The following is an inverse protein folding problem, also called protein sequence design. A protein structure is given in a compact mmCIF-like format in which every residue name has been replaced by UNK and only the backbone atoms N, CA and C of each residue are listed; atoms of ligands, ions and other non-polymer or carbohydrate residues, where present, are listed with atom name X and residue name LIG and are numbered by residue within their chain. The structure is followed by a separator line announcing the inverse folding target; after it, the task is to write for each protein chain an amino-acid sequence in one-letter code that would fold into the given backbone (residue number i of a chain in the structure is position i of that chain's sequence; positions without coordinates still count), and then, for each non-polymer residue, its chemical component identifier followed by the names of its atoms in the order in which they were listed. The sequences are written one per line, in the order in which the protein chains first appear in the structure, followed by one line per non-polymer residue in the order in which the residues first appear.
data_IF_002317082712
#
_entry.id   IF_002317082712
#
_cell.length_a   1.000
_cell.length_b   1.000
_cell.length_c   1.000
_cell.angle_alpha   90.00
_cell.angle_beta   90.00
_cell.angle_gamma   90.00
#
_symmetry.space_group_name_H-M   'P 1'
#
loop_
_entity.id
_entity.type
_entity.pdbx_description
1 polymer ?
#
# COMPACT_ATOMS: atom_id res chain seq x y z
N UNK A 1 5.24 4.52 -21.84
CA UNK A 1 5.45 2.85 -22.33
C UNK A 1 5.04 2.48 -20.54
N UNK A 2 4.14 1.56 -20.67
CA UNK A 2 4.23 0.37 -19.43
C UNK A 2 5.27 0.11 -19.23
N UNK A 3 5.99 -0.28 -17.71
CA UNK A 3 6.63 -1.12 -17.42
C UNK A 3 6.76 -2.80 -17.93
N UNK A 4 7.62 -3.27 -18.10
CA UNK A 4 7.34 -4.49 -18.28
C UNK A 4 6.68 -5.19 -16.89
N UNK A 5 5.61 -5.82 -17.20
CA UNK A 5 5.25 -7.03 -16.52
C UNK A 5 6.02 -7.28 -14.98
N UNK A 6 5.31 -7.23 -14.05
CA UNK A 6 5.99 -8.02 -12.72
C UNK A 6 6.41 -9.73 -13.59
N UNK A 7 7.26 -10.17 -13.59
CA UNK A 7 7.31 -11.85 -13.75
C UNK A 7 6.94 -12.50 -12.59
N UNK A 8 5.96 -13.30 -13.28
CA UNK A 8 5.18 -14.28 -12.16
C UNK A 8 5.99 -14.60 -11.42
N UNK A 9 6.22 -14.15 -10.45
CA UNK A 9 6.91 -15.11 -9.33
C UNK A 9 7.36 -16.56 -8.79
N UNK A 10 5.87 -16.75 -9.75
CA UNK A 10 5.49 -18.04 -9.20
C UNK A 10 5.87 -19.20 -10.53
N UNK A 11 6.84 -18.58 -11.96
CA UNK A 11 6.79 -19.33 -12.76
C UNK A 11 7.88 -20.19 -12.74
N UNK A 12 9.18 -19.96 -12.23
CA UNK A 12 10.71 -19.93 -11.96
C UNK A 12 10.56 -21.50 -10.70
N UNK A 13 9.10 -21.92 -10.15
CA UNK A 13 9.59 -22.94 -9.64
C UNK A 13 9.18 -24.23 -9.57
N UNK A 14 10.23 -24.77 -11.11
CA UNK A 14 10.10 -26.05 -11.43
C UNK A 14 11.32 -26.44 -12.26
N UNK A 15 12.48 -26.70 -11.68
CA UNK A 15 13.33 -26.92 -12.89
C UNK A 15 14.49 -27.64 -11.59
N UNK A 16 14.42 -28.91 -10.96
CA UNK A 16 15.09 -29.93 -10.72
C UNK A 16 14.81 -31.44 -10.51
N UNK A 17 15.09 -31.99 -11.50
CA UNK A 17 15.01 -33.67 -11.43
C UNK A 17 14.27 -34.18 -12.82
N UNK A 18 14.63 -33.99 -14.12
CA UNK A 18 14.27 -35.67 -15.26
C UNK A 18 15.03 -35.73 -15.75
N UNK A 19 16.26 -36.86 -15.53
CA UNK A 19 16.39 -37.39 -17.05
C UNK A 19 15.59 -38.08 -18.17
N UNK A 20 16.04 -37.55 -19.43
CA UNK A 20 15.36 -38.68 -20.24
C UNK A 20 15.56 -37.90 -21.39
N UNK A 21 16.37 -38.63 -22.41
CA UNK A 21 17.13 -38.22 -23.85
C UNK A 21 16.25 -38.07 -25.31
N UNK A 22 16.38 -37.99 -25.95
CA UNK A 22 15.55 -37.49 -27.48
C UNK A 22 15.82 -36.65 -28.26
N UNK A 23 16.78 -36.61 -29.17
CA UNK A 23 16.61 -36.11 -30.13
C UNK A 23 15.62 -35.37 -31.00
N UNK A 24 15.57 -33.68 -31.05
CA UNK A 24 15.86 -33.99 -32.36
C UNK A 24 15.59 -31.92 -32.61
N UNK A 25 16.28 -31.47 -33.89
CA UNK A 25 17.04 -30.47 -33.73
C UNK A 25 15.85 -29.64 -35.07
N UNK A 26 15.12 -28.54 -34.36
CA UNK A 26 15.10 -27.42 -35.12
C UNK A 26 15.23 -25.64 -34.83
N UNK A 27 16.54 -25.05 -35.27
CA UNK A 27 17.36 -24.02 -34.98
C UNK A 27 16.26 -23.26 -34.97
N UNK A 28 15.89 -22.38 -34.14
CA UNK A 28 15.12 -20.59 -34.16
C UNK A 28 16.40 -19.68 -33.65
N UNK A 29 16.98 -18.86 -34.45
CA UNK A 29 17.91 -17.87 -34.28
C UNK A 29 18.25 -17.28 -32.79
N UNK A 30 19.10 -16.76 -32.40
CA UNK A 30 19.67 -16.23 -31.46
C UNK A 30 19.53 -14.17 -32.21
N UNK A 31 17.81 -13.96 -31.72
CA UNK A 31 18.07 -12.68 -31.60
C UNK A 31 18.46 -11.67 -30.95
N UNK A 32 19.59 -11.28 -31.63
CA UNK A 32 20.35 -10.51 -30.91
C UNK A 32 19.10 -9.16 -30.68
N UNK A 33 18.75 -8.85 -28.68
CA UNK A 33 18.04 -7.11 -28.73
C UNK A 33 18.94 -6.54 -28.64
N UNK A 34 18.65 -5.63 -29.98
CA UNK A 34 18.79 -3.72 -29.51
C UNK A 34 18.85 -3.23 -28.43
N UNK A 35 20.14 -2.54 -27.52
CA UNK A 35 20.44 -2.09 -26.76
C UNK A 35 20.08 -0.35 -26.98
N UNK A 36 18.72 -0.58 -26.10
CA UNK A 36 17.97 0.77 -26.27
C UNK A 36 18.56 1.51 -24.66
N UNK A 37 19.17 2.61 -25.71
CA UNK A 37 19.55 3.61 -25.12
C UNK A 37 18.93 4.02 -24.25
N UNK A 38 19.04 4.98 -22.85
CA UNK A 38 18.57 5.68 -22.11
C UNK A 38 18.48 4.97 -20.75
N UNK A 39 19.58 4.70 -19.68
CA UNK A 39 19.50 4.51 -18.23
C UNK A 39 18.42 5.69 -17.55
N UNK A 40 16.82 4.79 -17.51
CA UNK A 40 16.46 5.52 -16.58
C UNK A 40 16.77 5.79 -14.95
N UNK A 41 16.36 7.13 -14.85
CA UNK A 41 17.11 7.35 -13.25
C UNK A 41 16.53 6.20 -12.11
N UNK A 42 17.27 5.77 -11.24
CA UNK A 42 16.80 4.71 -9.77
C UNK A 42 15.66 5.33 -9.50
N UNK A 43 15.03 6.69 -9.28
CA UNK A 43 14.41 7.38 -8.89
C UNK A 43 12.86 6.80 -9.54
N UNK A 44 13.38 7.16 -11.14
CA UNK A 44 12.18 6.72 -12.23
C UNK A 44 11.20 5.85 -12.18
N UNK A 45 12.34 4.46 -11.81
CA UNK A 45 11.89 3.02 -11.21
C UNK A 45 11.12 3.40 -10.00
N UNK A 46 11.38 3.62 -9.07
CA UNK A 46 10.64 3.94 -7.49
C UNK A 46 9.18 4.63 -8.08
N UNK A 47 8.94 5.97 -9.10
CA UNK A 47 7.98 6.06 -9.46
C UNK A 47 7.21 5.42 -9.69
N UNK A 48 7.66 4.63 -10.96
CA UNK A 48 6.72 3.54 -11.90
C UNK A 48 6.18 2.54 -10.92
N UNK A 49 6.43 2.21 -9.88
CA UNK A 49 5.87 1.29 -8.98
C UNK A 49 4.71 2.02 -8.20
N UNK A 50 4.00 2.96 -8.22
CA UNK A 50 2.79 4.10 -7.90
C UNK A 50 1.90 3.23 -9.55
N UNK A 51 2.41 3.66 -10.65
CA UNK A 51 1.44 3.22 -11.78
C UNK A 51 1.50 1.88 -11.36
N UNK A 52 2.28 1.00 -11.19
CA UNK A 52 1.50 -0.79 -11.05
C UNK A 52 0.56 -0.68 -9.75
N UNK A 53 0.81 -0.18 -8.94
CA UNK A 53 -0.23 0.14 -7.59
C UNK A 53 -1.19 0.52 -8.34
N UNK A 54 -1.30 1.53 -8.89
CA UNK A 54 -2.83 2.18 -9.09
C UNK A 54 -3.40 0.97 -10.13
N UNK A 55 -2.98 0.44 -11.47
CA UNK A 55 -3.39 -0.69 -11.99
C UNK A 55 -3.86 -1.80 -11.81
N UNK A 56 -3.00 -2.05 -10.29
CA UNK A 56 -3.74 -3.13 -9.27
C UNK A 56 -4.87 -2.83 -8.79
N UNK A 57 -4.64 -1.69 -8.40
CA UNK A 57 -6.41 -1.28 -7.74
C UNK A 57 -7.19 -1.10 -8.20
N UNK A 58 -7.10 -0.62 -9.55
CA UNK A 58 -8.47 -0.59 -10.41
C UNK A 58 -8.72 -1.81 -10.94
N UNK A 59 -7.87 -2.99 -11.20
CA UNK A 59 -7.85 -3.99 -11.43
C UNK A 59 -8.95 -4.61 -10.53
N UNK A 60 -8.43 -4.70 -9.29
CA UNK A 60 -9.45 -4.83 -7.92
C UNK A 60 -10.95 -4.25 -7.86
N UNK A 61 -10.89 -3.08 -8.06
CA UNK A 61 -12.11 -2.04 -8.39
C UNK A 61 -13.16 -2.29 -9.44
N UNK A 62 -12.57 -2.77 -10.86
CA UNK A 62 -13.61 -3.46 -11.67
C UNK A 62 -14.04 -4.63 -11.44
N UNK A 63 -13.41 -5.72 -10.91
CA UNK A 63 -13.71 -6.69 -10.72
C UNK A 63 -14.77 -6.74 -9.02
N UNK A 64 -14.93 -6.11 -8.47
CA UNK A 64 -16.13 -5.35 -7.29
C UNK A 64 -14.65 -5.81 -5.81
N UNK A 65 -14.25 -6.18 -6.17
CA UNK A 65 -13.36 -6.10 -4.81
C UNK A 65 -13.56 -4.94 -3.41
N UNK A 66 -13.05 -4.10 -4.78
CA UNK A 66 -12.99 -2.97 -3.68
C UNK A 66 -14.16 -1.80 -4.09
N UNK A 67 -14.43 -1.02 -3.54
CA UNK A 67 -15.46 0.38 -4.04
C UNK A 67 -14.50 1.54 -3.33
N UNK A 68 -14.11 2.44 -4.93
CA UNK A 68 -13.51 3.57 -5.08
C UNK A 68 -13.89 4.01 -6.20
N UNK A 69 -14.61 5.11 -6.31
CA UNK A 69 -15.38 5.73 -7.53
C UNK A 69 -14.37 6.36 -8.07
N UNK A 70 -12.83 6.69 -7.96
CA UNK A 70 -11.67 7.55 -7.68
C UNK A 70 -10.60 6.51 -8.74
N UNK A 71 -10.62 5.20 -8.61
CA UNK A 71 -9.27 4.89 -8.99
C UNK A 71 -8.78 5.17 -10.12
N UNK A 72 -9.95 4.97 -11.14
CA UNK A 72 -10.11 4.98 -12.60
C UNK A 72 -9.39 6.54 -13.29
N UNK A 73 -9.46 7.57 -12.34
CA UNK A 73 -9.04 8.97 -12.76
C UNK A 73 -7.56 8.63 -12.68
N UNK A 74 -6.57 7.39 -12.09
CA UNK A 74 -5.47 7.77 -11.78
C UNK A 74 -5.03 6.58 -12.90
N UNK A 75 -5.18 6.30 -13.75
CA UNK A 75 -5.01 4.95 -14.78
C UNK A 75 -5.23 5.78 -16.22
N UNK A 76 -4.03 5.44 -16.84
CA UNK A 76 -3.97 6.14 -18.13
C UNK A 76 -4.24 4.29 -18.87
N UNK A 77 -5.20 4.38 -19.91
CA UNK A 77 -5.29 3.53 -20.81
C UNK A 77 -5.90 2.28 -20.69
N UNK A 78 -6.17 1.55 -21.78
CA UNK A 78 -6.88 0.23 -21.37
C UNK A 78 -6.87 -0.63 -20.07
N UNK A 79 -7.88 -0.55 -19.51
CA UNK A 79 -7.89 -1.31 -17.79
C UNK A 79 -7.42 -2.73 -18.11
N UNK A 80 -6.11 -3.00 -17.28
CA UNK A 80 -4.94 -3.96 -17.44
C UNK A 80 -5.76 -5.39 -16.45
N UNK A 81 -6.55 -6.18 -16.28
CA UNK A 81 -6.93 -7.33 -15.43
C UNK A 81 -5.93 -7.94 -15.05
N UNK A 82 -5.89 -7.51 -13.84
CA UNK A 82 -4.93 -8.79 -12.64
C UNK A 82 -5.24 -9.91 -12.21
N UNK A 83 -4.30 -10.70 -11.97
CA UNK A 83 -4.93 -12.59 -11.58
C UNK A 83 -5.54 -12.39 -10.17
N UNK A 84 -5.97 -13.54 -9.81
CA UNK A 84 -7.17 -13.20 -8.73
C UNK A 84 -6.51 -12.93 -7.41
N UNK A 85 -5.10 -13.80 -7.30
CA UNK A 85 -4.18 -13.59 -6.20
C UNK A 85 -3.94 -12.37 -5.74
N UNK A 86 -3.46 -11.37 -7.79
CA UNK A 86 -3.15 -9.77 -7.32
C UNK A 86 -3.98 -9.18 -6.90
N UNK A 87 -5.36 -9.10 -6.75
CA UNK A 87 -6.44 -8.36 -6.48
C UNK A 87 -7.24 -8.88 -5.03
N UNK A 88 -6.97 -10.32 -5.32
CA UNK A 88 -7.05 -10.67 -3.10
C UNK A 88 -5.90 -10.02 -2.35
N UNK A 89 -4.56 -9.87 -2.55
CA UNK A 89 -3.70 -9.19 -2.17
C UNK A 89 -3.82 -7.86 -2.06
N UNK A 90 -3.84 -7.14 -2.85
CA UNK A 90 -4.51 -5.66 -3.18
C UNK A 90 -5.74 -5.69 -2.54
N UNK A 91 -6.88 -6.31 -2.06
CA UNK A 91 -7.69 -5.58 -1.04
C UNK A 91 -7.33 -6.07 0.04
N UNK A 92 -6.96 -7.09 0.32
CA UNK A 92 -6.28 -7.50 1.80
C UNK A 92 -5.21 -6.18 2.38
N UNK A 93 -4.57 -5.55 1.55
CA UNK A 93 -3.77 -4.33 1.92
C UNK A 93 -4.18 -3.11 2.29
N UNK A 94 -5.96 -2.82 1.43
CA UNK A 94 -6.70 -1.71 1.39
C UNK A 94 -6.96 -2.05 2.59
N UNK A 95 -7.66 -3.44 3.22
CA UNK A 95 -9.07 -3.21 4.49
C UNK A 95 -8.06 -3.17 5.60
N UNK A 96 -6.59 -3.94 5.76
CA UNK A 96 -5.49 -3.80 7.34
C UNK A 96 -5.23 -2.09 7.18
N UNK A 97 -5.02 -1.85 5.96
CA UNK A 97 -4.56 0.06 6.20
C UNK A 97 -6.05 0.85 6.78
N UNK A 98 -7.39 0.64 6.31
CA UNK A 98 -8.32 1.17 6.68
C UNK A 98 -8.70 0.89 7.77
N UNK A 99 -8.48 -0.64 8.30
CA UNK A 99 -8.70 -0.85 9.43
C UNK A 99 -8.33 -0.27 10.81
N UNK A 100 -6.91 0.26 10.80
CA UNK A 100 -5.61 0.45 11.29
C UNK A 100 -5.93 2.12 11.17
N UNK A 101 -6.27 3.04 10.44
CA UNK A 101 -6.46 4.38 10.04
C UNK A 101 -7.75 4.63 11.05
N UNK A 102 -8.92 3.89 10.52
CA UNK A 102 -10.37 4.03 11.40
C UNK A 102 -9.91 3.39 13.06
N UNK A 103 -9.22 2.79 13.19
CA UNK A 103 -9.27 2.34 14.68
C UNK A 103 -8.46 3.72 15.27
N UNK A 104 -7.54 4.12 14.45
CA UNK A 104 -6.53 5.50 15.32
C UNK A 104 -7.97 6.87 15.13
N UNK A 105 -8.39 7.14 14.14
CA UNK A 105 -9.52 7.89 14.04
C UNK A 105 -10.48 8.12 14.96
N UNK A 106 -11.30 6.70 15.55
CA UNK A 106 -12.06 6.47 16.31
C UNK A 106 -11.93 6.87 18.16
N UNK A 107 -10.59 7.24 17.95
CA UNK A 107 -9.56 7.30 19.36
C UNK A 107 -10.49 8.94 20.04
N UNK A 108 -10.70 8.69 21.33
CA UNK A 108 -11.08 10.04 21.54
C UNK A 108 -9.95 11.25 21.34
N UNK A 109 -10.36 12.51 21.13
CA UNK A 109 -8.84 13.36 21.28
C UNK A 109 -8.41 13.45 22.91
N UNK A 110 -7.12 13.72 22.69
CA UNK A 110 -6.34 14.35 24.11
C UNK A 110 -7.28 15.41 24.59
N UNK A 111 -7.26 14.87 26.19
CA UNK A 111 -7.71 15.92 27.48
C UNK A 111 -7.29 17.05 27.42
N UNK A 112 -7.90 18.28 26.55
CA UNK A 112 -7.26 19.72 26.35
C UNK A 112 -7.12 19.87 24.90
N UNK A 113 -7.42 18.71 23.77
CA UNK A 113 -6.61 18.94 22.69
C UNK A 113 -8.29 19.23 21.78
N UNK A 114 -8.09 20.78 21.62
CA UNK A 114 -9.17 21.14 20.18
C UNK A 114 -8.55 20.98 19.43
N UNK A 115 -7.41 20.18 19.26
CA UNK A 115 -6.38 19.58 17.60
C UNK A 115 -7.50 18.56 17.18
N UNK A 116 -7.62 18.57 15.71
CA UNK A 116 -7.63 17.98 14.75
C UNK A 116 -6.46 16.84 14.57
N UNK A 117 -7.38 15.82 13.67
CA UNK A 117 -6.34 14.41 13.79
C UNK A 117 -5.56 15.25 12.70
N UNK A 118 -4.58 14.30 12.49
CA UNK A 118 -3.78 14.86 11.25
C UNK A 118 -3.28 13.22 10.70
N UNK A 119 -3.15 12.71 9.34
CA UNK A 119 -2.88 11.53 8.76
C UNK A 119 -1.96 12.10 7.54
N UNK A 120 -0.29 11.50 7.75
CA UNK A 120 0.64 11.72 6.74
C UNK A 120 0.82 10.38 6.23
N UNK A 121 0.70 10.66 5.10
CA UNK A 121 0.75 9.39 4.10
C UNK A 121 2.37 9.36 3.21
N UNK A 122 3.30 8.62 3.68
CA UNK A 122 4.62 8.90 3.24
C UNK A 122 4.71 8.18 1.84
N UNK A 123 4.76 8.02 0.88
CA UNK A 123 4.77 7.35 -0.53
C UNK A 123 3.54 7.47 -1.01
N UNK A 124 3.02 8.30 -0.94
CA UNK A 124 1.24 8.09 -1.27
C UNK A 124 1.36 8.24 -2.10
N UNK A 125 1.92 8.16 -3.71
CA UNK A 125 1.34 8.10 -5.12
C UNK A 125 0.23 8.48 -5.26
N UNK A 126 -0.98 7.87 -6.33
CA UNK A 126 -2.33 8.07 -6.77
C UNK A 126 -2.90 7.46 -5.72
N UNK A 127 -2.42 7.20 -4.19
CA UNK A 127 -3.76 6.81 -3.19
C UNK A 127 -5.19 7.87 -3.18
N UNK A 128 -6.18 6.88 -3.28
CA UNK A 128 -7.79 7.58 -3.36
C UNK A 128 -8.17 7.54 -2.12
N UNK A 129 -7.63 7.23 -0.63
CA UNK A 129 -8.25 7.16 0.58
C UNK A 129 -8.58 8.66 0.48
N UNK A 130 -7.89 9.45 0.77
CA UNK A 130 -8.00 11.16 1.18
C UNK A 130 -9.49 11.52 1.05
N UNK A 131 -9.84 11.06 -0.37
CA UNK A 131 -11.19 11.43 -0.79
C UNK A 131 -12.11 10.57 0.01
N UNK A 132 -12.40 9.30 0.40
CA UNK A 132 -12.91 8.46 0.60
C UNK A 132 -13.34 8.90 2.12
N UNK A 133 -11.80 9.29 2.94
CA UNK A 133 -11.77 9.80 4.44
C UNK A 133 -12.39 11.04 4.12
N UNK A 134 -12.07 12.00 3.53
CA UNK A 134 -13.05 13.50 3.69
C UNK A 134 -14.73 12.97 3.46
N UNK A 135 -15.05 12.65 2.74
CA UNK A 135 -16.37 12.22 2.77
C UNK A 135 -16.71 11.66 3.40
N UNK A 136 -16.00 10.63 4.65
CA UNK A 136 -16.97 10.04 5.62
C UNK A 136 -16.73 10.23 6.59
N UNK A 137 -15.72 11.51 6.83
CA UNK A 137 -15.37 12.51 8.12
C UNK A 137 -15.65 13.41 8.33
N UNK A 138 -16.62 13.86 7.46
CA UNK A 138 -17.08 15.54 7.63
C UNK A 138 -17.66 16.32 8.74
N UNK A 139 -17.92 15.20 9.86
CA UNK A 139 -17.84 15.83 11.07
C UNK A 139 -16.83 15.71 12.21
N UNK A 140 -15.58 15.52 11.69
CA UNK A 140 -14.28 15.70 12.16
C UNK A 140 -13.58 16.74 11.50
N UNK A 141 -12.94 17.66 12.25
CA UNK A 141 -11.68 18.59 11.70
C UNK A 141 -10.26 17.41 11.25
N UNK A 142 -10.33 16.64 9.90
CA UNK A 142 -9.29 15.70 9.53
C UNK A 142 -8.64 16.88 8.29
N UNK A 143 -7.20 16.88 8.86
CA UNK A 143 -5.83 17.35 7.66
C UNK A 143 -5.09 15.78 7.00
N UNK A 144 -5.25 15.75 5.90
CA UNK A 144 -4.52 14.55 5.22
C UNK A 144 -3.01 15.28 4.34
N UNK A 145 -2.41 14.65 4.91
CA UNK A 145 -0.62 15.61 4.11
C UNK A 145 -0.51 14.18 3.37
N UNK A 146 -0.34 14.74 1.86
CA UNK A 146 0.34 13.40 0.97
C UNK A 146 1.88 13.68 0.79
N UNK A 147 3.04 13.18 1.04
CA UNK A 147 4.25 13.33 0.82
C UNK A 147 4.73 12.19 -0.30
N UNK A 148 5.62 12.61 -1.65
CA UNK A 148 5.67 11.81 -2.33
C UNK A 148 6.82 13.06 -3.31
N UNK A 149 7.51 12.04 -4.05
CA UNK A 149 8.35 13.19 -5.57
C UNK A 149 7.70 13.87 -6.16
N UNK A 150 8.71 14.86 -6.50
CA UNK A 150 7.32 16.32 -7.09
C UNK A 150 6.88 15.66 -8.56
N UNK A 151 7.56 14.90 -9.27
CA UNK A 151 6.94 14.31 -10.70
C UNK A 151 5.29 13.75 -10.50
N UNK A 152 5.38 13.41 -9.01
CA UNK A 152 4.06 12.40 -8.55
C UNK A 152 2.93 13.35 -7.97
N UNK A 153 3.92 14.23 -7.50
CA UNK A 153 2.75 15.27 -6.44
C UNK A 153 2.07 16.50 -7.76
N UNK A 154 3.35 16.43 -8.31
CA UNK A 154 2.21 17.00 -9.90
C UNK A 154 1.27 16.49 -10.36
N UNK A 155 1.86 15.56 -11.02
CA UNK A 155 0.95 14.74 -11.30
C UNK A 155 -0.85 14.32 -11.07
N UNK A 156 -0.81 14.11 -9.67
CA UNK A 156 -2.02 13.67 -8.85
C UNK A 156 -2.77 14.95 -8.53
N UNK A 157 -1.81 16.23 -8.98
CA UNK A 157 -2.23 17.52 -8.68
C UNK A 157 -3.21 17.65 -9.83
N UNK A 158 -2.76 17.63 -10.99
CA UNK A 158 -2.93 17.45 -12.49
C UNK A 158 -4.22 16.94 -12.63
N UNK A 159 -4.51 15.70 -12.29
CA UNK A 159 -4.86 15.08 -12.01
C UNK A 159 -6.36 15.77 -11.74
N UNK A 160 -6.86 15.40 -10.14
CA UNK A 160 -7.13 16.11 -9.49
C UNK A 160 -7.83 17.45 -10.18
N UNK A 161 -7.42 18.49 -10.55
CA UNK A 161 -7.93 19.85 -10.98
C UNK A 161 -8.37 19.68 -12.33
N UNK A 162 -8.50 18.80 -13.12
CA UNK A 162 -8.81 18.28 -14.30
C UNK A 162 -9.86 17.44 -14.92
N UNK A 163 -10.00 16.56 -13.54
CA UNK A 163 -11.46 15.41 -13.64
C UNK A 163 -12.36 15.87 -12.41
N UNK A 164 -13.34 16.66 -13.24
CA UNK A 164 -15.15 17.45 -12.82
C UNK A 164 -14.92 16.57 -11.48
N UNK A 165 -15.01 15.23 -11.11
CA UNK A 165 -15.34 14.68 -10.24
C UNK A 165 -14.50 14.69 -8.24
N UNK A 166 -12.99 14.87 -9.02
CA UNK A 166 -12.06 15.44 -7.93
C UNK A 166 -12.19 16.72 -7.50
N UNK A 167 -12.45 17.90 -8.70
CA UNK A 167 -12.46 19.29 -8.76
C UNK A 167 -13.28 19.46 -7.93
N UNK A 168 -14.39 19.06 -8.22
CA UNK A 168 -15.39 19.89 -7.17
C UNK A 168 -15.57 19.40 -5.90
N UNK A 169 -14.48 18.12 -5.57
CA UNK A 169 -14.79 18.03 -3.91
C UNK A 169 -13.76 19.06 -3.00
N UNK A 170 -13.04 20.01 -4.00
CA UNK A 170 -11.88 20.82 -2.79
C UNK A 170 -12.59 22.34 -3.47
N UNK A 171 -11.94 23.54 -2.45
CA UNK A 171 -12.27 24.44 -2.45
C UNK A 171 -10.51 25.14 -2.17
N UNK A 172 -10.23 26.48 -2.51
CA UNK A 172 -9.41 27.17 -2.17
C UNK A 172 -7.59 26.55 -2.32
N UNK A 173 -7.79 26.36 -3.67
CA UNK A 173 -6.40 25.20 -4.16
C UNK A 173 -5.46 26.08 -4.50
N UNK A 174 -4.48 26.22 -3.45
CA UNK A 174 -3.55 27.07 -3.59
C UNK A 174 -2.05 26.19 -4.28
N UNK A 175 -1.31 26.32 -5.25
CA UNK A 175 -0.01 25.70 -5.61
C UNK A 175 1.09 26.38 -5.35
N UNK A 176 2.05 26.01 -4.97
CA UNK A 176 3.49 26.59 -4.95
C UNK A 176 4.44 25.96 -5.90
N UNK A 177 5.21 27.35 -6.25
CA UNK A 177 6.15 27.01 -6.91
C UNK A 177 7.23 25.40 -6.87
N UNK A 178 7.11 25.15 -5.64
CA UNK A 178 8.00 23.92 -5.56
C UNK A 178 7.53 22.89 -6.02
N UNK A 179 5.63 22.65 -6.28
CA UNK A 179 5.14 21.38 -7.16
C UNK A 179 4.31 20.91 -5.59
N UNK A 180 4.33 21.37 -4.27
CA UNK A 180 3.42 21.28 -3.04
C UNK A 180 2.05 21.85 -3.16
N UNK A 181 0.96 21.29 -2.88
CA UNK A 181 -0.07 21.90 -3.36
C UNK A 181 -1.40 21.68 -1.83
N UNK A 182 -2.00 23.02 -1.65
CA UNK A 182 -3.21 22.53 -0.73
C UNK A 182 -4.31 22.83 -1.24
N UNK A 183 -5.39 22.17 -0.15
CA UNK A 183 -6.85 22.59 -0.67
C UNK A 183 -7.78 22.62 0.76
N UNK A 184 -8.99 23.14 0.77
CA UNK A 184 -10.15 22.79 1.81
C UNK A 184 -11.05 21.50 0.71
N UNK A 185 -11.34 20.98 2.16
CA UNK A 185 -12.55 19.60 1.43
C UNK A 185 -13.59 20.45 1.37
N UNK A 186 -14.33 20.06 0.25
CA UNK A 186 -16.04 20.86 0.64
C UNK A 186 -16.56 20.83 1.70
N UNK A 187 -16.55 19.79 1.96
CA UNK A 187 -16.94 19.26 3.81
C UNK A 187 -16.54 20.00 5.10
N UNK A 188 -15.06 20.49 4.77
CA UNK A 188 -14.30 21.25 5.94
C UNK A 188 -14.73 22.66 6.01
N UNK A 189 -15.29 22.83 6.39
CA UNK A 189 -15.77 24.77 6.61
C UNK A 189 -14.99 24.88 8.24
N UNK A 190 -13.65 25.01 8.24
CA UNK A 190 -13.15 25.85 9.08
C UNK A 190 -11.51 26.17 8.60
N UNK A 191 -11.78 27.93 8.63
CA UNK A 191 -10.43 28.79 8.11
C UNK A 191 -9.58 28.86 9.69
N UNK A 192 -8.31 27.96 9.51
CA UNK A 192 -6.68 28.39 10.73
C UNK A 192 -6.05 27.47 9.88
N UNK A 193 -5.31 27.17 10.16
CA UNK A 193 -4.09 26.19 10.14
C UNK A 193 -2.93 26.53 9.10
N UNK A 194 -1.71 27.68 8.86
CA UNK A 194 -0.73 27.65 8.01
C UNK A 194 0.14 27.63 9.14
N UNK A 195 -0.27 28.14 9.95
CA UNK A 195 0.88 28.17 11.29
C UNK A 195 1.52 26.58 12.35
N UNK A 196 0.33 25.66 12.17
CA UNK A 196 0.51 24.63 12.76
C UNK A 196 1.65 23.11 12.30
N UNK A 197 1.91 23.58 10.99
CA UNK A 197 2.84 22.72 10.03
C UNK A 197 4.57 22.98 10.81
N UNK A 198 4.58 24.20 11.18
CA UNK A 198 6.31 24.28 11.87
C UNK A 198 5.78 23.80 13.39
N UNK A 199 5.29 24.39 13.87
CA UNK A 199 4.81 23.27 15.76
C UNK A 199 4.74 22.00 15.23
N UNK A 200 4.20 21.39 14.29
CA UNK A 200 4.22 19.51 14.64
C UNK A 200 6.08 19.29 14.14
N UNK A 201 7.17 20.01 13.55
CA UNK A 201 7.70 19.56 13.62
C UNK A 201 9.04 20.28 15.09
N UNK A 202 8.62 21.36 15.21
CA UNK A 202 9.48 22.07 16.18
C UNK A 202 8.71 21.24 17.62
N UNK A 203 7.81 20.75 17.31
CA UNK A 203 7.55 19.76 18.80
C UNK A 203 7.61 18.20 18.44
N UNK A 204 7.99 17.39 19.18
CA UNK A 204 8.42 16.32 19.00
C UNK A 204 7.22 15.78 19.11
N UNK A 205 6.38 15.18 18.23
CA UNK A 205 4.95 15.02 18.31
C UNK A 205 4.64 13.96 19.56
N UNK A 206 4.17 14.55 20.53
CA UNK A 206 3.83 13.74 21.70
C UNK A 206 2.80 12.66 21.50
N UNK A 207 2.11 12.59 20.64
CA UNK A 207 1.01 11.27 20.41
C UNK A 207 1.08 11.29 19.19
N UNK A 208 1.52 9.74 18.71
CA UNK A 208 1.95 9.73 16.96
C UNK A 208 1.46 7.89 17.10
N UNK A 209 0.82 7.80 16.38
CA UNK A 209 0.43 6.18 15.21
C UNK A 209 1.25 6.13 14.07
N UNK A 210 1.84 5.04 13.34
CA UNK A 210 1.95 4.29 12.46
C UNK A 210 1.60 3.11 11.84
N UNK A 211 1.49 3.30 10.62
CA UNK A 211 0.87 1.77 10.03
C UNK A 211 2.15 1.96 8.77
N UNK A 212 2.45 0.51 8.80
CA UNK A 212 3.52 0.13 7.28
C UNK A 212 2.80 -0.93 7.14
N UNK A 213 3.01 -0.92 5.80
CA UNK A 213 2.39 -2.33 4.47
C UNK A 213 3.98 -2.62 3.79
N UNK A 214 4.70 -2.98 3.80
CA UNK A 214 5.64 -3.79 3.08
C UNK A 214 6.25 -5.32 2.77
N UNK A 215 7.03 -5.37 1.71
CA UNK A 215 7.28 -6.64 1.71
C UNK A 215 8.47 -7.78 3.13
N UNK A 216 8.04 -8.77 3.07
CA UNK A 216 8.48 -9.56 4.04
C UNK A 216 9.31 -10.65 3.60
N UNK A 217 10.57 -10.77 3.16
CA UNK A 217 11.18 -11.77 2.38
C UNK A 217 11.66 -12.87 2.98
N UNK A 218 11.16 -13.15 4.30
CA UNK A 218 11.77 -14.45 4.62
C UNK A 218 12.97 -15.52 5.10
N UNK A 219 13.32 -16.21 4.98
CA UNK A 219 14.72 -16.93 4.77
C UNK A 219 13.99 -18.45 4.07
N UNK A 220 13.90 -17.75 3.20
CA UNK A 220 13.09 -19.24 2.79
C UNK A 220 13.38 -18.91 1.01
N UNK A 221 12.59 -19.92 0.26
CA UNK A 221 12.89 -19.67 -1.49
C UNK A 221 12.39 -18.81 -2.04
N UNK A 222 11.40 -18.72 -1.68
CA UNK A 222 10.36 -17.45 -2.28
C UNK A 222 10.54 -15.98 -1.80
N UNK A 223 11.38 -16.44 -0.80
CA UNK A 223 12.30 -14.59 -0.29
C UNK A 223 13.20 -14.17 -1.02
N UNK A 224 14.34 -15.51 -1.68
CA UNK A 224 15.35 -15.13 -2.51
C UNK A 224 14.84 -14.59 -3.98
N UNK A 225 14.10 -15.30 -4.44
CA UNK A 225 13.26 -15.17 -5.94
C UNK A 225 12.58 -13.71 -5.51
N UNK A 226 11.97 -12.89 -4.62
CA UNK A 226 11.14 -11.87 -3.85
C UNK A 226 12.84 -10.48 -4.13
N UNK A 227 13.54 -10.99 -2.96
CA UNK A 227 14.69 -10.17 -3.16
C UNK A 227 15.49 -9.98 -4.46
N UNK A 228 15.47 -11.52 -5.24
CA UNK A 228 15.94 -11.03 -6.74
C UNK A 228 15.51 -10.55 -7.83
N UNK A 229 14.06 -10.51 -7.72
CA UNK A 229 13.20 -10.13 -8.64
C UNK A 229 13.00 -8.61 -8.38
N UNK A 230 12.75 -7.72 -7.29
CA UNK A 230 13.34 -6.29 -6.87
C UNK A 230 14.63 -6.26 -7.86
N UNK A 231 16.18 -6.78 -7.24
CA UNK A 231 16.84 -6.61 -7.48
C UNK A 231 16.66 -6.56 -9.42
N UNK A 232 16.34 -7.32 -9.91
CA UNK A 232 16.68 -6.96 -11.15
C UNK A 232 16.03 -5.97 -11.62
N UNK A 233 14.28 -5.36 -11.34
CA UNK A 233 13.68 -3.92 -11.08
C UNK A 233 14.66 -2.83 -11.23
N UNK A 234 15.89 -3.14 -10.28
CA UNK A 234 16.39 -2.22 -9.11
C UNK A 234 15.98 -1.61 -8.59
N UNK A 235 15.35 -2.12 -7.83
CA UNK A 235 14.54 -1.92 -6.41
C UNK A 235 15.66 -1.63 -5.23
N UNK A 236 16.29 -1.25 -4.99
CA UNK A 236 17.19 -1.37 -3.41
C UNK A 236 16.35 -1.17 -2.16
N UNK A 237 15.69 -1.96 -1.05
CA UNK A 237 15.25 -1.77 -0.18
C UNK A 237 15.88 -2.10 0.84
N UNK A 238 16.76 -1.74 2.02
CA UNK A 238 17.83 -1.62 2.65
C UNK A 238 16.88 -1.94 3.93
N UNK A 239 15.60 -1.73 4.33
CA UNK A 239 15.08 -2.64 5.60
C UNK A 239 15.07 -4.11 5.20
N UNK A 240 14.76 -4.87 4.00
CA UNK A 240 14.35 -6.10 3.74
C UNK A 240 15.41 -6.91 4.51
N UNK A 241 16.67 -6.41 4.19
CA UNK A 241 17.82 -7.06 4.87
C UNK A 241 18.03 -6.99 6.23
N UNK A 242 17.56 -6.06 6.94
CA UNK A 242 17.76 -6.05 8.43
C UNK A 242 16.39 -6.73 9.15
N UNK A 243 15.13 -5.98 8.59
CA UNK A 243 13.71 -6.38 9.36
C UNK A 243 13.13 -7.44 7.87
N UNK A 244 13.38 -8.72 8.21
CA UNK A 244 13.34 -9.79 7.25
C UNK A 244 11.98 -10.43 7.58
N UNK A 245 11.33 -10.57 8.84
CA UNK A 245 9.96 -11.16 9.41
C UNK A 245 9.11 -10.19 10.14
N UNK A 246 8.20 -10.78 10.83
CA UNK A 246 7.67 -9.89 11.54
C UNK A 246 7.65 -9.11 12.95
N UNK A 247 8.74 -10.28 13.24
CA UNK A 247 9.32 -10.36 14.54
C UNK A 247 10.10 -8.66 14.32
N UNK A 248 11.14 -9.11 13.40
CA UNK A 248 11.59 -8.11 12.93
C UNK A 248 11.13 -6.27 12.40
N UNK A 249 10.03 -6.97 11.86
CA UNK A 249 8.88 -5.01 11.91
C UNK A 249 8.77 -4.83 13.37
N UNK A 250 8.48 -5.62 13.99
CA UNK A 250 8.00 -5.13 15.86
C UNK A 250 9.54 -4.89 16.39
N UNK A 251 10.34 -4.84 16.08
CA UNK A 251 11.95 -4.57 16.59
C UNK A 251 11.64 -3.27 16.33
N UNK A 252 11.77 -2.93 15.08
CA UNK A 252 11.64 -1.61 14.38
C UNK A 252 11.03 -0.77 14.97
N UNK A 253 10.00 -0.81 15.12
CA UNK A 253 8.67 0.11 15.78
C UNK A 253 9.09 0.20 17.39
N UNK A 254 9.44 -0.63 17.92
CA UNK A 254 10.10 -0.68 19.17
C UNK A 254 11.45 0.54 19.26
N UNK A 255 11.76 0.10 18.60
CA UNK A 255 13.73 0.70 18.37
C UNK A 255 13.36 2.09 18.21
N UNK A 256 12.22 2.31 17.14
CA UNK A 256 11.86 4.23 16.62
C UNK A 256 11.28 4.72 18.24
N UNK A 257 11.39 4.19 19.41
CA UNK A 257 10.03 4.32 20.60
C UNK A 257 8.60 4.37 20.49
N UNK A 258 8.06 3.33 20.02
CA UNK A 258 6.34 3.14 20.04
C UNK A 258 6.21 2.16 21.24
N UNK A 259 5.25 2.11 22.06
CA UNK A 259 5.02 1.62 23.57
C UNK A 259 4.08 0.71 22.49
N UNK A 260 3.09 1.19 21.92
CA UNK A 260 2.26 -0.15 21.40
C UNK A 260 2.51 -0.21 20.16
N UNK A 261 2.64 -1.96 20.02
CA UNK A 261 3.04 -2.21 18.55
C UNK A 261 2.26 -3.92 18.39
N UNK A 262 2.16 -3.62 17.72
CA UNK A 262 1.77 -4.94 16.23
C UNK A 262 2.02 -5.44 14.80
N UNK A 263 2.02 -6.32 14.58
CA UNK A 263 2.18 -6.88 13.13
C UNK A 263 0.90 -7.69 12.74
N UNK A 264 0.77 -8.16 11.29
CA UNK A 264 0.17 -9.48 10.91
C UNK A 264 1.03 -9.89 9.14
N UNK A 265 0.79 -10.45 9.17
CA UNK A 265 1.08 -11.05 7.78
C UNK A 265 0.01 -11.00 6.67
N UNK A 266 -0.39 -10.71 5.95
CA UNK A 266 -1.28 -10.40 4.92
C UNK A 266 -2.15 -11.76 4.78
N UNK A 267 -1.41 -12.94 5.06
CA UNK A 267 -2.05 -14.16 5.14
C UNK A 267 -2.49 -14.03 6.70
N UNK A 268 -1.92 -14.10 7.77
CA UNK A 268 -3.01 -13.37 8.94
C UNK A 268 -4.14 -12.55 9.15
N UNK A 269 -3.96 -11.38 8.10
CA UNK A 269 -4.96 -10.63 8.26
C UNK A 269 -6.14 -11.43 7.31
N UNK A 270 -5.99 -11.80 6.45
CA UNK A 270 -6.79 -12.63 5.66
C UNK A 270 -7.26 -13.32 6.22
N UNK A 271 -7.00 -14.49 7.13
CA UNK A 271 -7.67 -15.13 8.21
C UNK A 271 -8.12 -14.81 9.19
N UNK A 272 -7.80 -13.99 9.69
CA UNK A 272 -8.18 -13.20 11.50
C UNK A 272 -8.82 -12.01 11.28
N UNK A 273 -8.95 -11.10 9.76
CA UNK A 273 -9.81 -9.86 9.87
C UNK A 273 -10.53 -9.89 8.94
N UNK A 274 -10.63 -10.72 8.10
CA UNK A 274 -11.41 -10.55 6.74
C UNK A 274 -13.22 -11.90 7.76
N UNK A 275 -13.75 -11.58 7.49
CA UNK A 275 -14.82 -12.43 7.88
C UNK A 275 -15.16 -13.50 6.78
N UNK A 276 -15.52 -14.60 7.06
CA UNK A 276 -16.44 -15.83 6.49
C UNK A 276 -17.17 -15.27 5.33
N UNK A 277 -18.22 -14.03 5.28
CA UNK A 277 -18.88 -13.85 4.83
C UNK A 277 -18.50 -12.96 3.45
N UNK A 278 -17.59 -12.12 3.79
CA UNK A 278 -16.27 -11.32 3.25
C UNK A 278 -15.84 -12.19 2.04
N UNK A 279 -15.03 -13.20 2.63
CA UNK A 279 -14.22 -14.41 1.83
C UNK A 279 -14.99 -14.85 1.19
N UNK A 280 -16.41 -14.85 1.07
CA UNK A 280 -17.43 -16.05 0.06
C UNK A 280 -17.70 -14.95 -0.54
N UNK A 281 -18.18 -13.53 -0.57
CA UNK A 281 -18.28 -12.44 -1.12
C UNK A 281 -16.91 -12.56 -2.18
N UNK A 282 -15.77 -12.46 -1.87
CA UNK A 282 -14.73 -12.38 -2.83
C UNK A 282 -14.78 -13.62 -3.98
N UNK A 283 -15.11 -14.81 -3.16
CA UNK A 283 -14.58 -15.95 -3.87
C UNK A 283 -15.51 -15.87 -4.87
N UNK A 284 -16.94 -15.73 -5.16
CA UNK A 284 -17.91 -15.37 -5.84
C UNK A 284 -17.43 -14.80 -6.98
N UNK A 285 -16.90 -13.50 -6.76
CA UNK A 285 -16.28 -12.18 -7.94
C UNK A 285 -15.27 -13.49 -9.00
N UNK A 286 -14.76 -13.83 -7.93
CA UNK A 286 -13.73 -14.81 -8.54
C UNK A 286 -12.73 -15.63 -7.95
N UNK A 287 -12.93 -17.00 -8.66
CA UNK A 287 -12.55 -18.09 -8.14
C UNK A 287 -10.91 -17.87 -7.82
N UNK A 288 -10.45 -18.51 -6.78
CA UNK A 288 -9.08 -19.01 -6.46
C UNK A 288 -8.10 -21.10 -6.57
N UNK A 289 -8.18 -20.87 -7.90
CA UNK A 289 -7.87 -22.44 -8.31
C UNK A 289 -6.28 -22.83 -7.14
N UNK A 290 -5.27 -21.85 -6.99
CA UNK A 290 -4.11 -21.75 -6.18
C UNK A 290 -3.89 -21.69 -4.97
N UNK A 291 -4.78 -21.86 -3.95
CA UNK A 291 -4.91 -21.40 -2.66
C UNK A 291 -3.27 -21.09 -1.95
N UNK A 292 -2.97 -22.84 -2.10
CA UNK A 292 -1.53 -22.59 -1.63
C UNK A 292 -0.32 -21.23 -1.55
N UNK A 293 -0.35 -21.22 -3.30
CA UNK A 293 0.29 -20.12 -3.89
C UNK A 293 0.34 -18.69 -3.32
N UNK A 294 -1.02 -18.31 -3.14
CA UNK A 294 -2.19 -17.28 -2.55
C UNK A 294 -1.34 -16.94 -0.77
N UNK A 295 -1.86 -18.86 -0.78
CA UNK A 295 -0.96 -18.35 1.15
C UNK A 295 0.44 -18.04 1.17
N UNK A 296 0.78 -18.41 0.12
CA UNK A 296 3.06 -18.28 0.29
C UNK A 296 3.06 -16.91 -0.09
N UNK A 297 2.73 -16.63 -1.27
CA UNK A 297 3.06 -14.48 -1.28
C UNK A 297 2.27 -14.00 -0.06
N UNK A 298 1.06 -14.09 0.67
CA UNK A 298 0.64 -13.19 1.66
C UNK A 298 1.18 -13.76 2.65
N UNK A 299 1.84 -14.82 3.11
CA UNK A 299 2.95 -14.76 3.86
C UNK A 299 4.09 -13.61 4.35
N UNK A 300 5.01 -12.89 2.73
CA UNK A 300 5.84 -12.43 2.37
C UNK A 300 5.66 -10.94 2.40
N UNK A 301 4.37 -10.60 3.02
CA UNK A 301 3.86 -9.36 3.35
C UNK A 301 3.33 -8.96 4.42
N UNK A 302 3.69 -8.10 4.84
CA UNK A 302 3.51 -7.80 6.73
C UNK A 302 2.67 -5.92 6.68
N UNK A 303 1.43 -6.17 7.53
CA UNK A 303 1.08 -4.69 8.30
C UNK A 303 1.58 -4.69 9.63
N UNK A 304 1.85 -3.90 9.35
CA UNK A 304 2.89 -3.12 10.99
C UNK A 304 2.54 -2.44 11.36
N UNK A 305 1.59 -1.81 13.02
CA UNK A 305 1.42 -0.31 13.47
C UNK A 305 1.80 -0.43 14.79
N UNK A 306 2.23 0.79 15.38
CA UNK A 306 2.68 1.23 16.44
C UNK A 306 2.23 2.90 16.79
N UNK A 307 1.82 2.60 18.11
CA UNK A 307 1.45 3.93 18.80
C UNK A 307 2.05 4.37 19.92
N UNK A 308 2.79 5.38 19.50
CA UNK A 308 3.08 6.46 21.14
C UNK A 308 1.76 7.42 21.88
N UNK A 309 1.69 7.32 23.02
CA UNK A 309 0.76 8.45 23.64
C UNK A 309 -0.48 8.50 23.46
N UNK A 310 -0.68 7.51 22.24
CA UNK A 310 -2.18 7.43 21.95
C UNK A 310 -2.76 5.90 21.41
N UNK A 311 -3.63 5.43 20.94
CA UNK A 311 -3.01 4.42 20.83
C UNK A 311 -4.88 3.96 19.39
N UNK A 312 -5.31 2.61 19.54
CA UNK A 312 -5.90 2.04 18.02
C UNK A 312 -7.07 1.37 19.30
N UNK A 313 -7.59 2.10 20.30
CA UNK A 313 -8.29 1.31 20.77
C UNK A 313 -8.30 -0.30 20.89
N UNK A 314 -9.30 -0.70 20.92
CA UNK A 314 -9.45 -2.71 20.81
C UNK A 314 -8.78 -3.40 19.59
N UNK A 315 -8.54 -2.67 18.42
CA UNK A 315 -7.86 -2.74 17.29
C UNK A 315 -6.66 -4.03 17.66
N UNK A 316 -5.81 -3.23 18.39
CA UNK A 316 -4.71 -3.83 18.59
C UNK A 316 -4.63 -5.61 19.35
N UNK A 317 -5.57 -5.68 20.84
CA UNK A 317 -5.96 -6.46 21.38
C UNK A 317 -6.65 -7.52 20.28
N UNK A 318 -7.77 -7.16 19.25
CA UNK A 318 -8.63 -8.07 18.49
C UNK A 318 -7.92 -8.35 17.70
N UNK A 319 -6.81 -7.84 16.83
CA UNK A 319 -6.34 -8.07 15.66
C UNK A 319 -5.13 -9.24 16.40
N UNK A 320 -4.48 -8.81 17.57
CA UNK A 320 -3.57 -10.12 17.83
C UNK A 320 -4.02 -11.15 18.81
N UNK A 321 -5.32 -11.05 19.41
CA UNK A 321 -6.21 -12.36 20.09
C UNK A 321 -6.59 -13.29 19.18
N UNK A 322 -6.70 -12.91 18.08
CA UNK A 322 -7.46 -14.00 16.62
C UNK A 322 -5.80 -14.52 16.02
N UNK A 323 -4.63 -14.41 16.15
CA UNK A 323 -3.88 -14.70 15.73
C UNK A 323 -3.17 -15.96 16.94
N UNK A 324 -3.60 -15.92 17.93
CA UNK A 324 -2.65 -16.79 18.92
C UNK A 324 -3.92 -18.22 18.89
N UNK A 325 -5.20 -18.04 18.34
CA UNK A 325 -6.37 -19.12 18.32
C UNK A 325 -5.99 -20.11 17.62
N UNK A 326 -4.59 -19.80 16.74
CA UNK A 326 -4.52 -21.37 15.59
C UNK A 326 -3.14 -22.38 16.21
N UNK A 327 -2.52 -22.04 17.19
CA UNK A 327 -1.33 -22.40 17.91
C UNK A 327 -1.92 -23.73 19.19
N UNK A 328 -2.52 -24.65 19.11
CA UNK A 328 -2.57 -25.43 20.11
C UNK A 328 -2.93 -26.89 19.49
#
# INVERSE_FOLDING_TARGET
MAAPSIPNLLSMRGGAGGRGGGRDGRGIGCGRFPAAAGGASADAVIQDTDTDAAVSRLSAVQVGYLDDPYAECFVSGPPTRRLPIINRGTYVRTRALDMIISAFLSQPNGPGDGCSKQIVSLGAGTDTRPFRLLDSHSSQELVYHEIDFEPTCRRKYQIIRTTPALASRFEDVEEAASGSWRALHQSTRTHHESERVLDLFQSKMARLAIALYEPMPLDDTFGQVMLSNLKARKIHMPSLIRYKDASGQGERLRDAGFETIGHASVKDAWDAWIDDQEKARLAALEGLDEVEEWQLLAAHYVVAWGAKQTGFGDFGRIAMTKQVGTGS
#
